data_IF_329835485895
#
_entry.id   IF_329835485895
#
_cell.length_a   1.000
_cell.length_b   1.000
_cell.length_c   1.000
_cell.angle_alpha   90.00
_cell.angle_beta   90.00
_cell.angle_gamma   90.00
#
_symmetry.space_group_name_H-M   'P 1'
#
loop_
_entity.id
_entity.type
_entity.pdbx_description
1 polymer ?
#
# COMPACT_ATOMS: atom_id res chain seq x y z
N UNK A 1 -20.20 -12.23 -14.91
CA UNK A 1 -20.27 -11.24 -15.95
C UNK A 1 -19.67 -10.18 -14.43
N UNK A 2 -18.78 -9.84 -15.03
CA UNK A 2 -17.95 -8.96 -13.46
C UNK A 2 -18.59 -7.27 -13.82
N UNK A 3 -19.64 -6.93 -13.05
CA UNK A 3 -19.94 -5.47 -13.25
C UNK A 3 -18.70 -4.79 -13.17
N UNK A 4 -18.43 -3.56 -14.36
CA UNK A 4 -17.98 -2.28 -14.31
C UNK A 4 -17.75 -1.81 -13.23
N UNK A 5 -16.50 -1.75 -12.56
CA UNK A 5 -15.94 -0.86 -11.29
C UNK A 5 -17.17 0.52 -11.49
N UNK A 6 -18.18 0.62 -10.52
CA UNK A 6 -19.22 1.97 -10.32
C UNK A 6 -17.84 3.03 -9.84
N UNK A 7 -17.38 2.70 -9.05
CA UNK A 7 -16.71 3.44 -8.05
C UNK A 7 -14.77 3.00 -8.34
N UNK A 8 -13.98 3.96 -7.22
CA UNK A 8 -12.42 3.44 -6.98
C UNK A 8 -12.52 3.36 -5.75
N UNK A 9 -11.96 2.99 -5.08
CA UNK A 9 -11.62 3.56 -3.08
C UNK A 9 -9.77 3.52 -2.96
N UNK A 10 -10.13 4.42 -3.06
CA UNK A 10 -8.77 5.03 -2.47
C UNK A 10 -8.26 4.14 -0.59
N UNK A 11 -7.75 3.38 -0.53
CA UNK A 11 -7.05 2.57 0.57
C UNK A 11 -5.93 3.20 1.45
N UNK A 12 -6.35 3.96 2.96
CA UNK A 12 -5.67 4.63 3.76
C UNK A 12 -5.43 3.62 4.79
N UNK A 13 -4.74 2.79 4.82
CA UNK A 13 -3.87 1.75 6.35
C UNK A 13 -3.55 3.28 6.94
N UNK A 14 -4.31 2.71 8.67
CA UNK A 14 -4.75 3.86 9.22
C UNK A 14 -2.94 3.46 10.07
N UNK A 15 -2.59 5.32 10.33
CA UNK A 15 -1.56 5.39 11.34
C UNK A 15 -2.34 5.40 12.80
N UNK A 16 -1.84 4.90 13.60
CA UNK A 16 -2.42 5.15 15.02
C UNK A 16 -1.40 5.31 15.56
N UNK A 17 -1.50 7.13 16.09
CA UNK A 17 -0.28 7.86 16.71
C UNK A 17 1.24 6.97 16.40
N UNK A 18 1.72 7.98 16.89
CA UNK A 18 3.27 7.27 17.12
C UNK A 18 3.60 6.37 17.90
N UNK A 19 2.54 5.79 18.25
CA UNK A 19 2.94 4.27 18.66
C UNK A 19 2.98 3.24 17.90
N UNK A 20 2.06 3.54 16.93
CA UNK A 20 2.21 2.27 16.24
C UNK A 20 3.10 1.87 14.99
N UNK A 21 3.97 2.69 14.75
CA UNK A 21 4.75 3.05 13.58
C UNK A 21 5.66 1.72 13.46
N UNK A 22 5.53 0.78 12.34
CA UNK A 22 5.79 -0.54 12.05
C UNK A 22 7.13 -0.25 11.72
N UNK A 23 8.44 -0.32 12.24
CA UNK A 23 9.73 0.03 11.44
C UNK A 23 10.27 -1.15 10.43
N UNK A 24 10.66 -1.21 9.38
CA UNK A 24 11.51 -2.06 9.13
C UNK A 24 12.99 -1.74 9.74
N UNK A 25 13.70 -3.18 9.34
CA UNK A 25 14.76 -3.69 9.73
C UNK A 25 15.13 -4.64 9.61
N UNK A 26 16.20 -5.55 10.38
CA UNK A 26 17.57 -5.87 10.38
C UNK A 26 17.24 -7.82 10.60
N UNK A 27 16.23 -8.65 9.63
CA UNK A 27 16.66 -9.81 10.08
C UNK A 27 18.17 -10.53 9.70
N UNK A 28 19.07 -11.15 10.05
CA UNK A 28 20.26 -11.27 9.19
C UNK A 28 21.20 -10.24 8.98
N UNK A 29 21.07 -9.09 9.39
CA UNK A 29 21.49 -8.10 8.49
C UNK A 29 22.02 -6.79 9.64
N UNK A 30 22.95 -6.13 9.20
CA UNK A 30 23.66 -5.21 10.26
C UNK A 30 23.13 -4.16 9.71
N UNK A 31 23.19 -3.03 10.83
CA UNK A 31 23.11 -1.24 10.61
C UNK A 31 23.13 -0.79 9.55
N UNK A 32 24.83 -0.80 9.27
CA UNK A 32 24.93 -0.78 8.03
C UNK A 32 24.61 -1.00 6.43
N UNK A 33 24.15 -2.61 6.91
CA UNK A 33 23.82 -3.01 5.22
C UNK A 33 22.36 -2.40 4.84
N UNK A 34 21.14 -2.49 6.10
CA UNK A 34 19.77 -1.73 5.83
C UNK A 34 20.26 -0.50 5.03
N UNK A 35 21.22 0.10 6.45
CA UNK A 35 21.24 1.90 5.71
C UNK A 35 21.47 2.08 4.35
N UNK A 36 22.66 1.26 4.08
CA UNK A 36 22.80 1.35 2.03
C UNK A 36 21.70 0.68 1.30
N UNK A 37 20.75 -0.07 1.94
CA UNK A 37 19.99 -0.64 1.51
C UNK A 37 18.96 0.51 0.74
N UNK A 38 18.52 0.90 -0.83
CA UNK A 38 17.74 1.92 -1.47
C UNK A 38 16.15 1.22 -1.18
N UNK A 39 15.84 1.40 0.06
CA UNK A 39 14.28 1.36 0.77
C UNK A 39 13.18 1.80 0.00
N UNK A 40 13.56 2.71 -1.12
CA UNK A 40 12.46 3.41 -2.08
C UNK A 40 11.27 3.37 -2.65
N UNK A 41 12.03 1.90 -3.10
CA UNK A 41 10.79 1.04 -4.20
C UNK A 41 10.52 -0.41 -3.19
N UNK A 42 10.79 -0.27 -1.70
CA UNK A 42 10.38 -1.37 -1.27
C UNK A 42 8.71 -1.41 -1.13
N UNK A 43 7.93 -0.87 -1.24
CA UNK A 43 6.33 -0.81 -1.16
C UNK A 43 6.03 -1.20 -2.95
N UNK A 44 6.83 -1.17 -3.54
CA UNK A 44 6.39 -1.02 -5.03
C UNK A 44 6.65 -2.69 -5.72
N UNK A 45 8.17 -3.02 -5.36
CA UNK A 45 8.69 -4.34 -6.33
C UNK A 45 9.13 -5.06 -4.99
N UNK A 46 8.72 -6.49 -5.47
CA UNK A 46 9.26 -7.64 -5.28
C UNK A 46 10.79 -7.63 -4.71
N UNK A 47 11.18 -8.30 -3.36
CA UNK A 47 12.25 -8.12 -2.69
C UNK A 47 12.75 -9.13 -3.05
N UNK A 48 14.50 -8.75 -3.96
CA UNK A 48 15.61 -9.97 -3.86
C UNK A 48 15.59 -11.02 -3.15
N UNK A 49 15.65 -12.02 -3.10
CA UNK A 49 15.94 -13.42 -2.73
C UNK A 49 16.69 -13.15 -1.33
N UNK A 50 17.73 -12.18 -1.44
CA UNK A 50 19.03 -12.00 -0.16
C UNK A 50 18.47 -11.24 1.23
N UNK A 51 17.09 -10.79 0.36
CA UNK A 51 16.18 -9.34 1.77
C UNK A 51 15.36 -10.25 2.37
N UNK A 52 14.78 -11.23 2.49
CA UNK A 52 13.81 -12.63 2.86
C UNK A 52 14.32 -12.76 4.40
N UNK A 53 13.21 -13.38 5.43
CA UNK A 53 12.40 -12.28 5.37
C UNK A 53 12.99 -10.97 5.99
N UNK A 54 12.27 -9.40 5.66
CA UNK A 54 12.22 -8.39 6.62
C UNK A 54 11.68 -8.54 7.75
N UNK A 55 12.31 -8.25 8.89
CA UNK A 55 12.12 -7.72 9.88
C UNK A 55 11.60 -6.85 10.37
N UNK A 56 10.21 -6.55 11.02
CA UNK A 56 9.29 -5.30 11.27
C UNK A 56 9.08 -5.02 12.72
N UNK A 57 9.60 -4.07 13.13
CA UNK A 57 9.80 -3.90 14.41
C UNK A 57 8.58 -2.59 14.92
N UNK A 58 7.99 -3.19 16.32
CA UNK A 58 7.41 -2.00 17.16
C UNK A 58 7.97 -1.54 18.00
N UNK A 59 8.06 -0.21 18.16
CA UNK A 59 8.98 0.76 18.76
C UNK A 59 8.08 0.61 20.43
N UNK A 60 6.97 1.05 20.56
CA UNK A 60 6.08 1.14 21.50
C UNK A 60 4.54 0.83 21.25
N UNK A 61 3.95 1.03 22.31
CA UNK A 61 2.45 0.46 21.82
C UNK A 61 1.92 -1.05 22.26
N UNK A 62 0.61 -0.86 21.84
CA UNK A 62 0.10 -2.55 21.79
C UNK A 62 -0.87 -2.79 20.05
N UNK A 63 0.43 -3.79 20.02
CA UNK A 63 0.01 -4.46 18.57
C UNK A 63 -1.42 -5.06 18.72
N UNK A 64 -2.25 -3.72 17.56
CA UNK A 64 -3.37 -4.74 17.64
C UNK A 64 -3.62 -5.19 16.36
N UNK A 65 -3.82 -6.32 16.58
CA UNK A 65 -4.27 -7.27 14.94
C UNK A 65 -5.26 -6.73 13.86
N UNK A 66 -4.77 -6.24 12.74
CA UNK A 66 -5.13 -5.54 11.97
C UNK A 66 -5.24 -6.27 10.77
N UNK A 67 -6.40 -6.33 9.53
CA UNK A 67 -6.32 -6.74 8.13
C UNK A 67 -5.16 -6.20 7.45
N UNK A 68 -5.18 -4.87 7.95
CA UNK A 68 -4.31 -3.88 6.69
C UNK A 68 -3.32 -2.50 7.67
N UNK A 69 -1.93 -2.71 7.60
CA UNK A 69 -1.37 -1.94 8.58
C UNK A 69 -0.10 -1.11 7.84
N UNK A 70 -0.04 0.38 7.96
CA UNK A 70 0.53 1.01 7.08
C UNK A 70 2.24 1.07 7.73
N UNK A 71 3.35 0.89 7.39
CA UNK A 71 4.92 0.97 8.05
C UNK A 71 5.06 1.91 7.96
N UNK A 72 6.12 2.53 8.22
CA UNK A 72 6.63 3.99 8.51
C UNK A 72 7.40 4.48 7.47
N UNK A 73 8.19 3.59 6.52
CA UNK A 73 7.98 4.02 5.00
C UNK A 73 7.15 4.03 3.98
N UNK A 74 7.24 4.83 3.03
CA UNK A 74 6.14 5.21 2.26
C UNK A 74 5.59 3.92 1.10
N UNK A 75 4.45 3.90 1.14
CA UNK A 75 3.95 2.77 0.48
C UNK A 75 4.05 1.35 0.95
N UNK A 76 4.94 0.72 2.07
CA UNK A 76 5.00 -0.28 2.83
C UNK A 76 3.31 -0.51 3.52
N UNK A 77 2.85 -1.56 2.86
CA UNK A 77 1.74 -2.19 3.95
C UNK A 77 1.51 -3.42 4.02
N UNK A 78 1.51 -4.06 5.28
CA UNK A 78 1.42 -5.07 6.01
C UNK A 78 -0.41 -5.42 5.80
N UNK A 79 -0.23 -6.62 5.61
CA UNK A 79 -1.84 -7.72 5.17
C UNK A 79 -1.71 -8.48 6.14
N UNK A 80 -2.93 -9.04 6.82
CA UNK A 80 -2.99 -10.15 7.62
C UNK A 80 -3.04 -11.52 6.80
N UNK A 81 -2.87 -12.66 6.82
CA UNK A 81 -3.38 -13.74 6.33
C UNK A 81 -4.49 -14.44 5.38
N UNK A 82 -5.75 -13.54 5.97
CA UNK A 82 -7.13 -13.76 4.80
C UNK A 82 -7.45 -13.03 4.52
N UNK A 83 -6.82 -11.43 4.15
CA UNK A 83 -6.48 -10.50 3.29
C UNK A 83 -5.85 -10.60 2.28
N UNK A 84 -4.62 -11.08 2.25
CA UNK A 84 -3.59 -11.91 1.83
C UNK A 84 -4.52 -13.30 0.56
N UNK A 85 -5.11 -14.17 1.26
CA UNK A 85 -5.92 -15.24 0.57
C UNK A 85 -6.74 -14.68 -0.16
N UNK A 86 -7.35 -13.68 0.24
CA UNK A 86 -8.52 -12.83 -0.49
C UNK A 86 -7.93 -12.06 -2.53
N UNK A 87 -7.16 -11.49 -1.55
CA UNK A 87 -6.33 -10.68 -3.02
C UNK A 87 -5.19 -12.01 -3.77
N UNK A 88 -4.69 -12.72 -3.45
CA UNK A 88 -4.06 -13.72 -4.12
C UNK A 88 -5.35 -14.88 -5.03
N UNK A 89 -6.60 -14.88 -4.53
CA UNK A 89 -7.72 -15.55 -4.93
C UNK A 89 -8.26 -14.38 -6.22
N UNK A 90 -7.91 -13.44 -6.34
CA UNK A 90 -9.25 -12.85 -7.23
C UNK A 90 -8.01 -11.54 -8.02
N UNK A 91 -7.24 -11.23 -7.82
CA UNK A 91 -5.95 -10.39 -8.24
C UNK A 91 -4.95 -10.91 -8.20
N UNK A 92 -3.87 -11.95 -8.85
CA UNK A 92 -2.85 -12.61 -8.39
C UNK A 92 -1.54 -11.50 -8.80
N UNK A 93 -2.36 -11.68 -9.97
CA UNK A 93 -1.07 -10.08 -10.94
C UNK A 93 -0.78 -9.07 -10.14
N UNK A 94 -2.25 -8.61 -9.58
CA UNK A 94 -2.21 -7.21 -8.98
C UNK A 94 -1.18 -6.95 -7.68
N UNK A 95 -0.44 -8.53 -7.16
CA UNK A 95 -0.38 -8.32 -6.21
C UNK A 95 1.17 -9.31 -5.78
N UNK A 96 2.11 -8.97 -4.83
CA UNK A 96 3.17 -9.96 -4.59
C UNK A 96 3.39 -9.91 -2.95
N UNK A 97 3.61 -10.83 -2.38
CA UNK A 97 3.54 -10.48 -1.16
C UNK A 97 4.97 -11.13 -0.44
N UNK A 98 5.69 -10.36 0.16
CA UNK A 98 7.03 -10.70 0.94
C UNK A 98 6.92 -11.05 2.36
N UNK A 99 7.49 -12.34 2.59
CA UNK A 99 7.53 -12.94 3.90
C UNK A 99 8.35 -11.64 4.87
N UNK A 100 7.19 -11.66 6.45
CA UNK A 100 7.66 -10.68 6.99
C UNK A 100 7.78 -11.37 8.71
N UNK A 101 8.62 -10.95 9.23
CA UNK A 101 8.54 -11.05 10.58
C UNK A 101 8.11 -10.02 11.46
N UNK A 102 7.20 -9.65 12.55
CA UNK A 102 6.76 -8.93 13.34
C UNK A 102 7.32 -8.85 14.44
N UNK A 103 8.33 -8.47 15.33
CA UNK A 103 8.80 -8.45 16.80
C UNK A 103 8.11 -7.50 17.22
N UNK A 104 7.45 -7.99 18.59
CA UNK A 104 6.53 -7.18 19.45
C UNK A 104 7.54 -6.45 20.32
N UNK A 105 6.67 -4.93 21.04
CA UNK A 105 7.23 -4.25 22.31
C UNK A 105 7.73 -5.20 23.05
N UNK A 106 7.04 -6.29 23.45
CA UNK A 106 7.81 -7.85 24.50
C UNK A 106 8.51 -8.42 23.93
N UNK A 107 8.94 -8.45 22.48
CA UNK A 107 10.14 -9.25 22.02
C UNK A 107 9.31 -10.34 21.55
N UNK A 108 8.20 -10.92 21.77
CA UNK A 108 7.79 -11.54 21.04
C UNK A 108 7.63 -11.29 19.02
N UNK A 109 7.72 -12.84 18.74
CA UNK A 109 7.96 -13.18 17.32
C UNK A 109 6.67 -13.13 16.57
N UNK A 110 5.88 -12.49 15.91
CA UNK A 110 4.82 -12.67 14.89
C UNK A 110 5.40 -13.09 13.60
N UNK A 111 5.39 -14.54 13.12
CA UNK A 111 5.59 -15.26 12.07
C UNK A 111 4.21 -15.61 10.82
N UNK A 112 4.23 -15.37 9.76
CA UNK A 112 3.76 -15.81 9.40
C UNK A 112 2.18 -15.50 9.03
N UNK A 113 1.57 -14.35 9.90
CA UNK A 113 0.14 -13.96 10.05
C UNK A 113 0.26 -12.96 8.95
N UNK A 114 1.51 -11.99 8.89
CA UNK A 114 1.69 -10.78 8.26
C UNK A 114 2.87 -10.87 7.18
N UNK A 115 2.26 -10.63 5.97
CA UNK A 115 2.67 -10.36 4.32
C UNK A 115 2.88 -8.94 4.29
N UNK A 116 4.00 -8.47 3.79
CA UNK A 116 3.99 -6.91 2.76
C UNK A 116 3.43 -7.15 1.72
N UNK A 117 2.15 -6.55 1.63
CA UNK A 117 2.06 -6.28 0.31
C UNK A 117 2.77 -5.12 -0.36
N UNK A 118 3.19 -5.86 -1.34
CA UNK A 118 3.75 -5.06 -3.10
C UNK A 118 2.53 -4.69 -4.04
N UNK A 119 2.25 -3.71 -4.48
CA UNK A 119 1.26 -3.66 -5.88
C UNK A 119 2.34 -3.17 -6.81
N UNK A 120 2.96 -4.07 -7.55
CA UNK A 120 3.65 -3.75 -8.72
C UNK A 120 2.89 -3.26 -9.71
N UNK A 121 1.32 -3.12 -9.84
CA UNK A 121 0.52 -2.78 -11.21
C UNK A 121 0.31 -1.38 -10.96
N UNK A 122 1.36 -0.38 -11.38
CA UNK A 122 1.10 0.97 -11.93
C UNK A 122 0.16 1.05 -12.85
N UNK A 123 -0.92 2.01 -12.65
CA UNK A 123 -2.05 2.32 -14.06
C UNK A 123 -1.70 3.46 -14.02
N UNK A 124 -1.89 4.29 -15.32
CA UNK A 124 -1.58 5.76 -15.75
C UNK A 124 -3.06 6.03 -15.60
N UNK A 125 -4.21 5.94 -14.85
CA UNK A 125 -5.58 6.38 -14.81
C UNK A 125 -5.98 7.34 -15.01
N UNK A 126 -4.82 8.57 -13.95
CA UNK A 126 -5.06 9.83 -13.56
C UNK A 126 -5.79 10.77 -14.57
N UNK A 127 -6.79 11.35 -14.75
CA UNK A 127 -7.21 12.54 -15.35
C UNK A 127 -7.12 13.40 -14.82
N UNK A 128 -5.50 14.42 -14.66
CA UNK A 128 -5.68 15.38 -14.27
C UNK A 128 -6.64 16.65 -13.97
N UNK A 129 -7.22 16.57 -15.27
CA UNK A 129 -7.75 18.11 -15.82
C UNK A 129 -9.22 17.93 -15.24
N UNK A 130 -9.45 16.98 -14.90
CA UNK A 130 -10.47 16.71 -13.94
C UNK A 130 -10.40 16.10 -12.19
N UNK A 131 -9.38 16.70 -12.04
CA UNK A 131 -9.16 16.13 -10.75
C UNK A 131 -8.55 17.03 -9.81
N UNK A 132 -8.88 16.96 -8.51
CA UNK A 132 -8.05 18.25 -7.58
C UNK A 132 -6.80 17.91 -7.34
N UNK A 133 -5.92 17.85 -8.15
CA UNK A 133 -4.23 17.99 -8.24
C UNK A 133 -3.69 18.91 -8.55
N UNK A 134 -2.32 18.99 -8.25
CA UNK A 134 -1.30 20.35 -8.45
C UNK A 134 -0.11 19.51 -8.89
N UNK A 135 0.63 20.04 -9.74
CA UNK A 135 1.55 19.85 -10.31
C UNK A 135 2.98 19.45 -9.06
N UNK A 136 3.55 18.39 -9.00
CA UNK A 136 4.95 18.46 -8.23
C UNK A 136 5.67 18.88 -9.14
N UNK A 137 6.92 19.86 -8.68
CA UNK A 137 7.53 20.09 -9.50
C UNK A 137 9.21 20.24 -8.93
N UNK A 138 10.31 19.27 -9.41
CA UNK A 138 11.57 19.57 -8.74
C UNK A 138 12.06 20.83 -8.60
N UNK A 139 12.26 20.98 -7.40
CA UNK A 139 12.65 22.13 -6.41
C UNK A 139 14.02 23.13 -7.42
N UNK A 140 14.56 21.79 -7.41
CA UNK A 140 16.43 22.20 -8.86
C UNK A 140 16.28 22.08 -10.05
N UNK A 141 15.50 21.64 -10.74
CA UNK A 141 15.01 21.48 -12.50
C UNK A 141 13.96 21.86 -12.85
N UNK A 142 12.77 22.77 -12.20
CA UNK A 142 11.48 22.90 -12.55
C UNK A 142 10.89 22.17 -13.16
N UNK A 143 11.59 20.38 -13.42
CA UNK A 143 10.53 19.76 -14.09
C UNK A 143 9.72 19.40 -13.49
N UNK A 144 8.44 19.02 -14.03
CA UNK A 144 7.40 18.26 -13.46
C UNK A 144 7.42 16.79 -12.91
N UNK A 145 7.79 16.23 -12.11
CA UNK A 145 7.84 15.20 -10.94
C UNK A 145 6.66 14.12 -11.21
N UNK A 146 5.50 14.86 -11.34
CA UNK A 146 4.12 13.80 -11.02
C UNK A 146 3.21 15.12 -10.62
N UNK A 147 2.40 14.64 -9.92
CA UNK A 147 1.15 15.34 -8.94
C UNK A 147 1.07 15.07 -7.42
N UNK A 148 0.66 15.65 -6.64
CA UNK A 148 0.03 15.80 -5.60
C UNK A 148 -1.40 15.90 -5.13
N UNK A 149 -1.73 15.33 -4.21
CA UNK A 149 -3.28 15.90 -3.94
C UNK A 149 -3.51 17.33 -3.52
N UNK A 150 -4.50 17.76 -4.00
CA UNK A 150 -5.22 18.91 -3.07
C UNK A 150 -6.20 18.82 -2.04
N UNK A 151 -5.94 19.27 -0.51
CA UNK A 151 -6.68 19.33 0.65
C UNK A 151 -6.73 17.32 0.08
N UNK A 152 -5.60 16.51 0.34
CA UNK A 152 -5.45 15.34 0.41
C UNK A 152 -7.13 14.58 -0.59
N UNK A 153 -7.82 15.35 -1.45
CA UNK A 153 -9.19 14.41 -1.73
C UNK A 153 -8.62 13.52 -3.37
N UNK A 154 -9.45 12.30 -3.28
CA UNK A 154 -8.88 11.07 -4.52
C UNK A 154 -8.90 11.96 -5.38
N UNK A 155 -8.13 11.31 -6.81
CA UNK A 155 -8.32 12.13 -8.08
C UNK A 155 -9.52 11.38 -8.73
N UNK A 156 -9.72 11.52 -9.71
CA UNK A 156 -10.90 11.30 -10.67
C UNK A 156 -10.00 10.47 -11.71
N UNK A 157 -9.89 9.19 -11.80
CA UNK A 157 -9.50 8.29 -12.86
C UNK A 157 -10.08 7.40 -13.85
N UNK A 158 -9.55 7.41 -14.83
CA UNK A 158 -9.99 6.79 -15.88
C UNK A 158 -10.24 5.48 -15.80
N UNK A 159 -11.14 5.05 -16.02
CA UNK A 159 -12.41 3.92 -15.74
C UNK A 159 -11.69 2.56 -17.05
N UNK A 160 -11.86 2.90 -18.17
CA UNK A 160 -11.34 2.56 -19.14
C UNK A 160 -9.83 1.70 -19.37
N UNK A 161 -8.69 2.97 -18.47
CA UNK A 161 -7.37 2.47 -17.53
C UNK A 161 -7.03 1.27 -16.68
N UNK A 162 -8.62 1.52 -15.61
CA UNK A 162 -8.33 0.90 -14.75
C UNK A 162 -9.06 -0.97 -15.30
N UNK A 163 -9.96 -0.85 -15.85
CA UNK A 163 -10.96 -1.86 -16.53
C UNK A 163 -11.42 -3.08 -15.66
N UNK A 164 -10.86 -4.16 -15.60
CA UNK A 164 -10.91 -5.27 -15.06
C UNK A 164 -10.43 -5.17 -13.28
N UNK A 165 -9.13 -4.57 -13.31
CA UNK A 165 -8.44 -4.80 -12.08
C UNK A 165 -9.13 -3.86 -11.08
N UNK A 166 -8.41 -5.23 -9.93
CA UNK A 166 -9.16 -5.44 -8.49
C UNK A 166 -8.43 -4.47 -7.51
N UNK A 167 -7.33 -4.59 -7.82
CA UNK A 167 -5.99 -3.31 -6.99
C UNK A 167 -4.85 -2.67 -7.97
N UNK A 168 -4.66 -1.63 -7.65
CA UNK A 168 -3.45 -0.86 -8.39
C UNK A 168 -3.09 0.50 -7.55
N UNK A 169 -1.70 0.66 -8.22
CA UNK A 169 -1.04 2.24 -7.25
C UNK A 169 -1.24 3.28 -8.94
N UNK A 170 -1.23 4.63 -8.74
CA UNK A 170 -1.17 5.40 -9.88
C UNK A 170 0.31 6.01 -9.72
N UNK A 171 1.37 5.88 -11.29
CA UNK A 171 2.24 5.87 -10.71
C UNK A 171 3.14 7.31 -10.91
N UNK A 172 2.10 8.30 -11.50
CA UNK A 172 2.62 9.82 -11.35
C UNK A 172 1.48 10.50 -10.05
N UNK A 173 1.61 10.23 -8.90
CA UNK A 173 0.89 10.51 -8.27
C UNK A 173 1.63 10.35 -6.27
N UNK A 174 2.20 11.19 -6.34
CA UNK A 174 2.64 11.55 -4.26
C UNK A 174 1.38 11.85 -3.05
N UNK A 175 1.40 11.00 -2.25
CA UNK A 175 2.28 9.75 -1.99
C UNK A 175 1.27 8.59 -2.94
N UNK A 176 2.01 7.47 -3.45
CA UNK A 176 1.63 6.53 -4.44
C UNK A 176 0.46 5.30 -3.42
N UNK A 177 -0.67 5.72 -3.38
CA UNK A 177 -1.59 5.55 -2.50
C UNK A 177 -2.05 4.03 -3.42
N UNK A 178 -3.45 3.24 -2.50
CA UNK A 178 -3.32 1.89 -3.15
C UNK A 178 -4.77 2.45 -3.26
N UNK A 179 -5.17 1.99 -4.25
CA UNK A 179 -6.76 2.53 -4.93
C UNK A 179 -7.22 0.45 -5.12
N UNK A 180 -8.37 0.70 -5.20
CA UNK A 180 -9.13 -0.93 -5.26
C UNK A 180 -10.19 -1.13 -5.92
N UNK A 181 -11.11 -1.27 -6.66
CA UNK A 181 -12.26 -1.51 -7.13
C UNK A 181 -13.44 -1.75 -6.25
N UNK A 182 -14.82 -1.44 -6.64
CA UNK A 182 -15.70 -1.23 -5.70
C UNK A 182 -15.79 -2.31 -5.44
N UNK A 183 -15.72 -3.79 -5.98
CA UNK A 183 -16.26 -5.16 -6.03
C UNK A 183 -15.28 -5.64 -5.03
N UNK A 184 -14.05 -5.59 -4.86
CA UNK A 184 -12.55 -5.80 -3.91
C UNK A 184 -13.32 -4.96 -2.64
N UNK A 185 -13.35 -3.54 -2.82
CA UNK A 185 -13.63 -2.85 -1.28
C UNK A 185 -14.81 -4.23 -1.28
N UNK A 186 -16.39 -3.96 -1.35
CA UNK A 186 -17.31 -4.99 -1.04
C UNK A 186 -17.50 -5.87 -0.64
N UNK A 187 -16.29 -7.09 -0.88
CA UNK A 187 -15.52 -8.30 -0.35
C UNK A 187 -15.22 -7.93 1.08
N UNK A 188 -14.42 -7.35 0.99
CA UNK A 188 -13.38 -6.41 2.31
C UNK A 188 -14.62 -6.07 3.16
N UNK A 189 -15.17 -5.12 3.05
CA UNK A 189 -16.53 -5.35 3.61
C UNK A 189 -17.61 -6.06 4.42
N UNK A 190 -17.47 -6.83 3.23
CA UNK A 190 -18.55 -8.31 3.81
C UNK A 190 -17.90 -9.46 5.04
N UNK A 191 -16.71 -9.52 4.47
CA UNK A 191 -15.80 -9.85 5.23
C UNK A 191 -15.09 -9.55 6.68
N UNK A 192 -15.86 -8.12 7.01
CA UNK A 192 -15.20 -7.35 7.57
C UNK A 192 -13.44 -7.23 7.92
N UNK A 193 -13.46 -6.77 6.82
CA UNK A 193 -11.78 -6.45 6.83
C UNK A 193 -11.75 -4.99 7.03
N UNK A 194 -10.71 -4.93 8.14
CA UNK A 194 -10.71 -3.25 8.82
C UNK A 194 -10.05 -3.33 10.20
N UNK A 195 -9.86 -2.55 10.81
CA UNK A 195 -9.55 -0.75 10.36
C UNK A 195 -9.15 -0.38 9.54
N UNK A 196 -9.75 0.33 8.44
CA UNK A 196 -8.90 1.26 7.39
C UNK A 196 -9.41 2.36 6.91
N UNK A 197 -9.19 3.57 6.30
CA UNK A 197 -9.98 4.44 5.57
C UNK A 197 -9.68 4.34 4.46
N UNK A 198 -11.12 4.00 3.93
CA UNK A 198 -11.80 4.74 2.15
C UNK A 198 -12.43 5.47 2.31
N UNK A 199 -11.85 6.01 0.94
CA UNK A 199 -12.23 7.09 0.42
C UNK A 199 -12.28 7.03 -0.80
N UNK A 200 -13.66 7.25 -2.09
CA UNK A 200 -14.38 7.34 -3.31
C UNK A 200 -13.30 8.25 -4.06
N UNK A 201 -12.73 7.49 -4.94
CA UNK A 201 -12.40 8.03 -5.91
C UNK A 201 -13.21 7.69 -7.26
N UNK A 202 -13.66 9.29 -7.87
CA UNK A 202 -14.45 9.61 -8.97
C UNK A 202 -14.00 8.73 -10.49
N UNK A 203 -15.32 7.64 -11.25
CA UNK A 203 -14.38 7.62 -12.23
C UNK A 203 -15.16 8.29 -13.03
N UNK A 204 -14.21 8.27 -14.33
CA UNK A 204 -14.34 8.80 -15.85
C UNK A 204 -14.76 7.61 -16.73
#
# INVERSE_FOLDING_TARGET
MLDKAEVAWRIEALWDDRADAIQLGYRGRSKEQFDQTDSTNWGTDPLHADYLPVLMYLHSGVWHDRHLAKGRMLGDVLVSADLRALLSENDPEGVHFDPVELELGDGAVVSDRYSMLKVPRMLEALVPEKSSVREFRSKRTGKVLGWNYVKNQPPTLNREVIGENHIWRLPNIVPTDIYVSDWLKTEMDRRGFGPFKALPAPLD
#
